data_IF_233164798648
#
_entry.id   IF_233164798648
#
_cell.length_a   1.000
_cell.length_b   1.000
_cell.length_c   1.000
_cell.angle_alpha   90.00
_cell.angle_beta   90.00
_cell.angle_gamma   90.00
#
_symmetry.space_group_name_H-M   'P 1'
#
loop_
_entity.id
_entity.type
_entity.pdbx_description
1 polymer ?
#
# COMPACT_ATOMS: atom_id res chain seq x y z
N UNK A 1 -25.56 2.20 -8.20
CA UNK A 1 -24.49 1.73 -9.19
C UNK A 1 -23.66 1.46 -8.43
N UNK A 2 -23.07 -0.03 -8.55
CA UNK A 2 -22.15 -0.69 -7.67
C UNK A 2 -21.00 -0.55 -8.61
N UNK A 3 -20.27 0.04 -8.01
CA UNK A 3 -18.73 -0.07 -8.42
C UNK A 3 -18.37 -1.59 -7.87
N UNK A 4 -17.21 -2.06 -9.33
CA UNK A 4 -17.05 -3.75 -8.97
C UNK A 4 -16.21 -3.81 -7.66
N UNK A 5 -16.63 -4.19 -6.62
CA UNK A 5 -16.17 -4.21 -5.00
C UNK A 5 -14.84 -4.33 -5.06
N UNK A 6 -13.81 -4.93 -6.14
CA UNK A 6 -12.63 -5.74 -5.58
C UNK A 6 -11.70 -5.06 -6.71
N UNK A 7 -11.75 -4.61 -7.58
CA UNK A 7 -10.78 -3.55 -8.88
C UNK A 7 -10.86 -2.04 -8.71
N UNK A 8 -11.73 -1.58 -8.07
CA UNK A 8 -11.69 -0.03 -8.13
C UNK A 8 -11.03 0.34 -6.69
N UNK A 9 -10.42 -0.50 -5.68
CA UNK A 9 -10.00 0.43 -4.31
C UNK A 9 -8.36 0.44 -4.76
N UNK A 10 -8.06 -0.21 -5.71
CA UNK A 10 -6.65 -0.18 -6.01
C UNK A 10 -6.20 0.55 -6.82
N UNK A 11 -6.47 1.14 -8.03
CA UNK A 11 -6.55 2.59 -8.35
C UNK A 11 -6.31 3.74 -7.94
N UNK A 12 -6.90 3.73 -6.30
CA UNK A 12 -6.85 4.57 -5.47
C UNK A 12 -5.61 4.87 -4.46
N UNK A 13 -5.11 3.29 -3.93
CA UNK A 13 -3.48 2.92 -3.51
C UNK A 13 -2.76 3.42 -4.63
N UNK A 14 -2.70 3.74 -6.30
CA UNK A 14 -2.08 4.16 -7.30
C UNK A 14 -1.91 5.77 -6.84
N UNK A 15 -3.42 6.70 -7.13
CA UNK A 15 -3.84 8.08 -6.61
C UNK A 15 -3.23 8.50 -5.31
N UNK A 16 -3.21 7.28 -4.42
CA UNK A 16 -2.84 7.90 -2.78
C UNK A 16 -1.52 7.74 -2.86
N UNK A 17 -0.79 7.41 -3.82
CA UNK A 17 0.86 7.27 -3.71
C UNK A 17 1.45 8.11 -4.24
N UNK A 18 1.18 8.50 -5.88
CA UNK A 18 1.96 8.75 -7.03
C UNK A 18 1.29 9.25 -7.86
N UNK A 19 0.59 10.51 -8.36
CA UNK A 19 0.81 11.26 -9.42
C UNK A 19 0.08 12.32 -9.44
N UNK A 20 -0.10 13.29 -10.88
CA UNK A 20 1.37 13.89 -11.18
C UNK A 20 0.53 15.13 -12.37
N UNK A 21 1.13 16.39 -12.10
CA UNK A 21 1.29 17.07 -12.87
C UNK A 21 0.58 18.57 -12.42
N UNK A 22 0.86 19.84 -12.87
CA UNK A 22 0.74 20.66 -12.76
C UNK A 22 -0.48 21.69 -12.65
N UNK A 23 -0.40 22.72 -11.69
CA UNK A 23 -0.67 24.05 -11.71
C UNK A 23 -0.01 24.50 -10.94
N UNK A 24 1.28 25.59 -12.00
CA UNK A 24 2.25 26.46 -11.67
C UNK A 24 1.32 27.76 -10.74
N UNK A 25 2.20 27.59 -9.26
CA UNK A 25 1.84 28.96 -8.81
C UNK A 25 3.85 29.43 -8.47
N UNK A 26 4.48 29.70 -9.43
CA UNK A 26 5.49 30.34 -8.79
C UNK A 26 5.60 31.04 -8.19
N UNK A 27 5.97 30.92 -6.66
CA UNK A 27 6.82 31.88 -5.90
C UNK A 27 8.09 31.93 -5.32
N UNK A 28 8.89 32.49 -6.01
CA UNK A 28 10.61 32.35 -6.18
C UNK A 28 11.65 32.79 -4.41
N UNK A 29 11.90 31.92 -3.76
CA UNK A 29 13.21 32.20 -3.72
C UNK A 29 14.31 30.85 -4.24
N UNK A 30 15.67 31.48 -5.13
CA UNK A 30 16.33 30.89 -5.49
C UNK A 30 17.30 30.64 -4.45
N UNK A 31 17.07 29.42 -4.15
CA UNK A 31 18.68 28.63 -3.69
C UNK A 31 19.62 28.00 -5.19
N UNK A 32 20.40 28.03 -5.51
CA UNK A 32 21.41 27.78 -6.04
C UNK A 32 22.17 26.61 -6.28
N UNK A 33 21.20 25.74 -6.87
CA UNK A 33 21.55 24.40 -7.11
C UNK A 33 22.45 24.23 -7.82
N UNK A 34 24.03 23.54 -7.80
CA UNK A 34 24.98 23.31 -8.11
C UNK A 34 24.81 22.51 -9.69
N UNK A 35 25.01 22.90 -11.25
CA UNK A 35 24.18 22.41 -12.34
C UNK A 35 25.91 21.63 -12.31
N UNK A 36 25.37 19.78 -12.40
CA UNK A 36 26.80 18.95 -12.53
C UNK A 36 25.81 17.76 -13.03
N UNK A 37 24.34 18.05 -13.03
CA UNK A 37 23.50 16.78 -13.13
C UNK A 37 23.98 15.70 -15.08
N UNK A 38 25.06 15.38 -15.01
CA UNK A 38 25.40 14.49 -16.18
C UNK A 38 24.48 13.08 -16.01
N UNK A 39 23.39 13.29 -16.32
CA UNK A 39 22.42 11.74 -16.17
C UNK A 39 23.13 10.97 -16.87
N UNK A 40 24.01 9.83 -15.71
CA UNK A 40 24.85 8.69 -16.68
C UNK A 40 23.38 7.95 -16.21
N UNK A 41 23.22 7.42 -17.73
CA UNK A 41 22.20 5.80 -17.79
C UNK A 41 23.16 4.85 -17.53
N UNK A 42 23.99 4.57 -16.62
CA UNK A 42 24.73 3.65 -16.17
C UNK A 42 23.83 2.16 -16.20
N UNK A 43 24.06 0.60 -16.27
CA UNK A 43 23.15 -0.07 -15.82
C UNK A 43 23.08 0.07 -14.20
N UNK A 44 22.18 0.31 -13.09
CA UNK A 44 22.00 0.52 -12.06
C UNK A 44 21.71 -0.66 -11.69
N UNK A 45 23.02 -1.45 -10.96
CA UNK A 45 23.13 -2.95 -10.04
C UNK A 45 22.68 -2.67 -8.88
N UNK A 46 21.74 -3.72 -8.45
CA UNK A 46 21.92 -3.93 -7.40
C UNK A 46 22.42 -4.63 -6.36
N UNK A 47 23.31 -5.17 -6.71
CA UNK A 47 24.07 -6.35 -6.18
C UNK A 47 24.76 -5.51 -5.22
N UNK A 48 25.06 -4.36 -4.87
CA UNK A 48 25.41 -3.90 -3.75
C UNK A 48 24.32 -3.62 -2.53
N UNK A 49 22.80 -3.42 -3.07
CA UNK A 49 22.03 -3.24 -1.77
C UNK A 49 22.04 -4.62 -1.64
N UNK A 50 22.22 -5.71 -2.22
CA UNK A 50 22.11 -7.20 -1.53
C UNK A 50 23.38 -7.85 0.07
N UNK A 51 24.39 -6.94 -0.87
CA UNK A 51 25.60 -6.85 0.16
C UNK A 51 25.46 -6.28 0.86
N UNK A 52 24.70 -5.63 1.39
CA UNK A 52 24.60 -4.73 2.75
C UNK A 52 24.09 -5.58 4.07
N UNK A 53 24.78 -5.06 5.08
CA UNK A 53 23.85 -6.01 6.16
C UNK A 53 22.35 -5.70 6.17
N UNK A 54 21.71 -6.95 7.15
CA UNK A 54 20.22 -7.32 7.02
C UNK A 54 19.55 -5.62 7.35
N UNK A 55 20.04 -5.33 8.47
CA UNK A 55 19.56 -3.91 9.03
C UNK A 55 19.54 -2.71 7.94
N UNK A 56 20.37 -2.18 7.47
CA UNK A 56 20.81 -1.34 6.17
C UNK A 56 20.00 -1.71 5.37
N UNK A 57 19.61 -2.97 4.76
CA UNK A 57 18.95 -3.77 3.69
C UNK A 57 17.47 -3.01 4.35
N UNK A 58 17.05 -3.31 5.27
CA UNK A 58 15.82 -3.38 6.31
C UNK A 58 15.73 -1.51 6.15
N UNK A 59 16.59 -0.94 6.80
CA UNK A 59 16.48 0.66 6.52
C UNK A 59 16.06 0.98 5.41
N UNK A 60 16.88 1.34 4.09
CA UNK A 60 16.29 0.98 2.94
C UNK A 60 15.12 0.43 2.40
N UNK A 61 14.71 -0.54 1.95
CA UNK A 61 13.59 -1.37 1.49
C UNK A 61 12.65 -1.61 2.38
N UNK A 62 12.93 -1.66 3.92
CA UNK A 62 11.80 -1.60 4.70
C UNK A 62 10.98 -2.62 4.86
N UNK A 63 11.98 -3.81 4.35
CA UNK A 63 11.73 -5.12 4.38
C UNK A 63 13.35 -5.72 4.66
N UNK A 64 12.49 -7.06 5.54
CA UNK A 64 14.09 -8.35 5.11
C UNK A 64 14.57 -8.83 3.59
N UNK A 65 15.59 -8.99 3.49
CA UNK A 65 16.23 -9.62 2.24
C UNK A 65 15.26 -11.13 1.91
N UNK A 66 14.95 -11.95 2.61
CA UNK A 66 14.20 -12.91 2.64
C UNK A 66 12.48 -12.63 2.20
N UNK A 67 11.89 -11.73 2.44
CA UNK A 67 10.64 -11.33 2.33
C UNK A 67 10.71 -10.42 1.15
N UNK A 68 11.85 -9.31 0.87
CA UNK A 68 11.66 -8.99 -0.34
C UNK A 68 11.78 -10.25 -1.59
N UNK A 69 12.94 -11.11 -1.77
CA UNK A 69 12.89 -12.41 -2.90
C UNK A 69 11.63 -12.99 -2.45
N UNK A 70 10.70 -13.27 -1.66
CA UNK A 70 9.35 -13.88 -1.23
C UNK A 70 8.81 -13.35 -2.37
N UNK A 71 8.41 -11.61 -2.55
CA UNK A 71 7.16 -10.50 -3.12
C UNK A 71 7.99 -10.80 -4.58
N UNK A 72 9.44 -10.57 -5.10
CA UNK A 72 9.93 -10.91 -6.26
C UNK A 72 9.07 -12.19 -6.82
N UNK A 73 9.19 -12.73 -5.70
CA UNK A 73 9.17 -14.19 -6.99
C UNK A 73 7.18 -14.53 -6.98
N UNK A 74 6.79 -13.83 -6.32
CA UNK A 74 5.26 -13.69 -6.81
C UNK A 74 5.36 -12.76 -7.76
N UNK A 75 5.85 -11.93 -7.88
CA UNK A 75 5.52 -10.77 -9.05
C UNK A 75 6.17 -10.92 -10.65
N UNK A 76 7.38 -11.09 -10.19
CA UNK A 76 8.58 -11.01 -11.70
C UNK A 76 8.27 -11.31 -13.05
N UNK A 77 7.17 -12.44 -12.47
CA UNK A 77 6.36 -13.02 -13.88
C UNK A 77 5.15 -12.00 -14.88
N UNK A 78 4.89 -11.36 -13.94
CA UNK A 78 3.54 -10.85 -14.55
C UNK A 78 3.47 -9.84 -15.53
N UNK A 79 2.91 -9.75 -16.28
CA UNK A 79 2.83 -9.26 -18.04
C UNK A 79 3.09 -7.81 -17.84
N UNK A 80 3.00 -7.30 -16.81
CA UNK A 80 2.71 -5.55 -16.81
C UNK A 80 4.53 -5.25 -16.56
N UNK A 81 5.70 -6.21 -16.17
CA UNK A 81 6.41 -5.66 -16.81
C UNK A 81 7.28 -6.07 -18.22
N UNK A 82 6.22 -6.78 -19.18
CA UNK A 82 6.63 -7.07 -20.43
C UNK A 82 6.54 -5.88 -20.90
N UNK A 83 7.27 -4.73 -20.92
CA UNK A 83 7.28 -3.34 -22.06
C UNK A 83 8.36 -3.67 -22.94
N UNK A 84 7.88 -3.66 -24.13
CA UNK A 84 8.92 -3.48 -25.29
C UNK A 84 9.70 -1.95 -25.56
N UNK A 85 10.88 -1.72 -25.98
CA UNK A 85 11.31 -0.47 -25.87
C UNK A 85 12.65 -0.34 -25.33
N UNK A 86 12.40 0.94 -24.82
CA UNK A 86 13.72 1.93 -23.98
C UNK A 86 14.23 0.55 -22.80
N UNK A 87 15.47 1.82 -22.42
CA UNK A 87 15.95 0.34 -21.11
C UNK A 87 14.82 0.56 -19.77
N UNK A 88 14.62 -0.29 -19.05
CA UNK A 88 13.96 0.11 -17.55
C UNK A 88 14.64 -0.51 -16.31
N UNK A 89 14.15 0.06 -15.43
CA UNK A 89 14.69 -0.41 -13.93
C UNK A 89 14.51 -1.80 -13.98
N UNK A 90 15.39 -2.99 -13.68
CA UNK A 90 15.13 -4.07 -13.19
C UNK A 90 13.64 -4.38 -12.52
N UNK A 91 13.29 -5.18 -12.41
CA UNK A 91 11.76 -5.62 -11.63
C UNK A 91 12.20 -5.60 -10.20
N UNK A 92 13.74 -5.76 -10.00
CA UNK A 92 14.24 -5.49 -8.68
C UNK A 92 14.23 -4.37 -7.90
N UNK A 93 14.84 -3.51 -8.92
CA UNK A 93 14.81 -2.10 -8.61
C UNK A 93 13.46 -1.18 -7.98
N UNK A 94 12.41 -1.62 -8.98
CA UNK A 94 10.92 -1.15 -9.25
C UNK A 94 10.76 -1.65 -7.89
N UNK A 95 10.80 -2.64 -7.43
CA UNK A 95 10.06 -3.25 -6.10
C UNK A 95 11.14 -2.63 -5.29
N UNK A 96 12.32 -2.41 -5.25
CA UNK A 96 13.33 -1.84 -3.91
C UNK A 96 12.80 -0.48 -3.76
N UNK A 97 12.91 0.54 -4.47
CA UNK A 97 12.22 2.11 -4.50
C UNK A 97 10.66 1.58 -4.36
N UNK A 98 10.02 0.58 -4.69
CA UNK A 98 8.26 1.04 -4.38
C UNK A 98 8.16 0.67 -2.63
N UNK A 99 9.05 -0.03 -2.35
CA UNK A 99 9.06 -1.26 -0.82
C UNK A 99 9.74 0.38 0.17
N UNK A 100 10.57 1.11 -0.28
CA UNK A 100 10.95 2.00 0.58
C UNK A 100 9.96 3.11 0.58
N UNK A 101 9.87 3.67 -0.49
CA UNK A 101 8.37 4.30 -0.76
C UNK A 101 7.28 4.36 0.30
N UNK A 102 6.50 3.13 -0.19
CA UNK A 102 5.52 2.01 0.70
C UNK A 102 5.66 2.48 2.68
N UNK A 103 7.02 2.29 2.79
CA UNK A 103 7.39 2.47 4.07
C UNK A 103 7.70 3.95 4.35
N UNK A 104 7.66 5.09 3.78
CA UNK A 104 8.11 6.49 3.82
C UNK A 104 6.80 7.03 4.30
N UNK A 105 7.10 7.95 5.35
CA UNK A 105 5.28 8.68 6.10
C UNK A 105 4.80 9.66 5.00
N UNK A 106 3.99 9.66 3.87
CA UNK A 106 3.05 10.37 3.81
C UNK A 106 3.70 11.18 2.79
N UNK A 107 2.35 11.84 2.23
CA UNK A 107 2.42 13.07 0.94
C UNK A 107 3.30 13.86 0.95
N UNK A 108 4.51 14.46 1.48
CA UNK A 108 5.06 15.26 0.92
C UNK A 108 6.87 15.01 1.38
N UNK A 109 6.86 13.30 1.66
CA UNK A 109 8.28 13.14 2.05
C UNK A 109 9.11 13.18 0.45
N UNK A 110 10.16 13.69 0.52
CA UNK A 110 11.15 13.35 -0.57
C UNK A 110 11.41 11.96 -1.00
N UNK A 111 11.59 11.93 -2.61
CA UNK A 111 12.27 10.50 -2.46
C UNK A 111 13.29 9.75 -1.55
N UNK A 112 12.70 8.94 -1.30
CA UNK A 112 13.41 8.04 -0.08
C UNK A 112 14.88 8.18 -0.25
N UNK A 113 15.94 7.72 0.40
CA UNK A 113 17.45 7.92 0.10
C UNK A 113 17.92 7.15 -0.89
N UNK A 114 17.24 5.56 -1.01
CA UNK A 114 17.69 4.51 -1.60
C UNK A 114 17.27 5.46 -4.12
N UNK A 115 15.93 6.07 -3.71
CA UNK A 115 15.26 6.48 -5.16
C UNK A 115 16.25 7.93 -4.97
N UNK A 116 16.32 8.59 -4.38
CA UNK A 116 17.65 9.80 -4.17
C UNK A 116 19.22 9.07 -4.82
N UNK A 117 19.47 8.04 -4.49
CA UNK A 117 20.98 7.45 -4.80
C UNK A 117 21.20 7.07 -6.52
N UNK A 118 20.12 6.96 -6.65
CA UNK A 118 19.76 6.24 -8.22
C UNK A 118 19.28 7.46 -8.82
N UNK A 119 19.36 8.35 -8.51
CA UNK A 119 19.32 10.05 -8.96
C UNK A 119 17.77 10.22 -9.67
N UNK A 120 17.13 9.81 -8.92
CA UNK A 120 15.65 9.45 -9.52
C UNK A 120 14.61 10.79 -8.98
N UNK A 121 14.28 11.62 -9.74
CA UNK A 121 13.35 12.78 -9.19
C UNK A 121 11.84 12.13 -8.50
N UNK A 122 11.26 13.17 -8.19
CA UNK A 122 9.94 12.46 -7.53
C UNK A 122 9.30 11.64 -9.24
N UNK A 123 8.77 12.65 -9.88
CA UNK A 123 7.75 11.79 -10.82
C UNK A 123 8.31 10.77 -11.49
N UNK A 124 10.11 10.87 -11.98
CA UNK A 124 9.99 8.90 -12.16
C UNK A 124 10.14 8.21 -11.29
N UNK A 125 9.68 8.50 -9.75
CA UNK A 125 9.97 7.68 -8.49
C UNK A 125 8.38 6.83 -8.96
N UNK A 126 7.46 8.12 -9.27
CA UNK A 126 5.95 7.65 -9.44
C UNK A 126 5.82 6.47 -10.67
N UNK A 127 6.43 6.29 -11.75
CA UNK A 127 6.64 6.20 -13.05
C UNK A 127 7.05 4.34 -12.49
N UNK A 128 8.05 4.51 -12.19
CA UNK A 128 8.51 3.50 -11.67
C UNK A 128 7.86 2.65 -10.69
N UNK A 129 7.03 3.10 -9.82
CA UNK A 129 6.39 2.02 -8.42
C UNK A 129 5.10 1.35 -9.25
N UNK A 130 4.89 2.38 -10.28
CA UNK A 130 3.18 1.95 -10.60
C UNK A 130 3.26 0.17 -11.07
N UNK A 131 4.16 -0.23 -11.82
CA UNK A 131 4.08 -1.71 -12.03
C UNK A 131 4.21 -2.44 -11.10
N UNK A 132 5.35 -2.40 -10.16
CA UNK A 132 5.10 -3.24 -8.58
C UNK A 132 3.85 -3.32 -7.75
N UNK A 133 3.31 -2.04 -8.27
CA UNK A 133 1.86 -1.58 -7.09
C UNK A 133 1.12 -2.16 -7.38
N UNK A 134 0.84 -2.50 -9.49
CA UNK A 134 -0.36 -2.84 -9.39
C UNK A 134 0.15 -4.78 -9.54
N UNK A 135 1.43 -5.19 -9.80
CA UNK A 135 2.03 -6.65 -9.34
C UNK A 135 1.24 -7.02 -8.17
N UNK A 136 1.70 -6.73 -7.14
CA UNK A 136 1.12 -6.84 -5.82
C UNK A 136 -0.09 -6.73 -5.44
N UNK A 137 -0.86 -5.50 -6.08
CA UNK A 137 -2.17 -5.60 -5.98
C UNK A 137 -2.96 -6.70 -6.16
N UNK A 138 -2.37 -7.52 -7.09
CA UNK A 138 -3.13 -8.42 -7.93
C UNK A 138 -2.87 -9.36 -7.32
N UNK A 139 -2.01 -9.78 -6.13
CA UNK A 139 -1.73 -10.43 -5.47
C UNK A 139 -3.01 -11.02 -4.29
N UNK A 140 -3.54 -9.10 -3.96
CA UNK A 140 -4.49 -9.22 -2.97
C UNK A 140 -5.46 -10.64 -2.82
N UNK A 141 -6.25 -10.89 -4.02
CA UNK A 141 -7.49 -12.45 -3.39
C UNK A 141 -6.60 -13.60 -3.14
N UNK A 142 -5.61 -13.79 -3.45
CA UNK A 142 -4.92 -14.53 -3.36
C UNK A 142 -3.92 -14.78 -1.63
N UNK A 143 -4.12 -13.67 -0.81
CA UNK A 143 -3.54 -13.57 0.77
C UNK A 143 -4.63 -12.99 1.47
N UNK A 144 -4.98 -12.26 1.46
CA UNK A 144 -6.71 -11.14 2.05
C UNK A 144 -7.50 -12.15 1.85
N UNK A 145 -7.81 -13.22 2.37
CA UNK A 145 -9.11 -14.19 2.50
C UNK A 145 -9.63 -14.40 4.15
N UNK A 146 -10.75 -14.16 3.55
CA UNK A 146 -11.51 -14.41 5.24
C UNK A 146 -11.30 -15.99 5.33
N UNK A 147 -11.24 -16.42 6.71
CA UNK A 147 -10.90 -17.43 7.03
C UNK A 147 -12.15 -18.46 6.95
N UNK A 148 -11.87 -19.60 6.56
CA UNK A 148 -12.84 -20.97 6.68
C UNK A 148 -13.35 -20.85 8.37
N UNK A 149 -14.11 -21.79 8.13
CA UNK A 149 -14.68 -22.72 9.63
C UNK A 149 -13.30 -22.60 10.68
N UNK A 150 -12.95 -23.86 9.83
CA UNK A 150 -11.82 -24.62 10.75
C UNK A 150 -10.97 -23.20 11.28
N UNK A 151 -10.54 -22.76 10.46
CA UNK A 151 -9.28 -21.60 10.87
C UNK A 151 -10.30 -20.92 12.34
N UNK A 152 -11.34 -20.12 11.75
CA UNK A 152 -12.17 -19.42 12.64
C UNK A 152 -12.10 -20.00 14.45
N UNK A 153 -12.53 -21.23 14.08
CA UNK A 153 -12.36 -22.21 15.35
C UNK A 153 -11.10 -22.09 16.25
N UNK A 154 -10.03 -22.26 15.03
CA UNK A 154 -8.43 -21.92 15.87
C UNK A 154 -8.15 -20.27 16.12
N UNK A 155 -8.72 -19.36 15.53
CA UNK A 155 -8.62 -17.82 15.90
C UNK A 155 -8.85 -17.96 17.40
N UNK A 156 -10.82 -18.37 17.33
CA UNK A 156 -11.20 -18.21 18.36
C UNK A 156 -10.97 -18.57 19.53
N UNK A 157 -10.06 -20.14 19.43
CA UNK A 157 -9.41 -20.61 20.39
C UNK A 157 -8.80 -19.78 21.01
N UNK A 158 -7.61 -19.39 20.14
CA UNK A 158 -6.31 -18.32 20.62
C UNK A 158 -6.98 -17.18 21.42
N UNK A 159 -7.86 -16.27 20.80
CA UNK A 159 -8.75 -15.26 21.48
C UNK A 159 -8.87 -15.71 22.75
N UNK A 160 -10.01 -16.48 22.84
CA UNK A 160 -10.60 -16.98 23.99
C UNK A 160 -9.18 -16.94 25.47
N UNK A 161 -8.01 -17.28 25.23
CA UNK A 161 -7.23 -16.84 25.81
C UNK A 161 -6.55 -15.66 26.46
N UNK A 162 -7.05 -14.66 25.65
CA UNK A 162 -7.24 -13.40 25.77
C UNK A 162 -8.19 -12.62 25.94
N UNK A 163 -8.99 -13.37 26.70
CA UNK A 163 -10.31 -12.86 26.65
C UNK A 163 -11.72 -12.88 25.94
N UNK A 164 -11.46 -12.90 24.77
CA UNK A 164 -12.27 -12.94 23.50
C UNK A 164 -12.77 -13.94 22.86
N UNK A 165 -13.50 -14.59 23.72
CA UNK A 165 -14.61 -15.86 23.41
C UNK A 165 -15.09 -15.41 22.00
N UNK A 166 -15.44 -16.44 20.79
CA UNK A 166 -15.69 -16.57 19.91
C UNK A 166 -15.05 -15.56 18.85
N UNK A 167 -14.35 -14.43 18.96
CA UNK A 167 -13.72 -13.83 18.43
C UNK A 167 -13.12 -14.16 17.16
N UNK A 168 -12.77 -13.93 16.06
CA UNK A 168 -12.25 -14.62 15.15
C UNK A 168 -11.16 -13.94 13.50
N UNK A 169 -11.52 -12.34 14.40
CA UNK A 169 -10.07 -11.41 14.28
C UNK A 169 -10.32 -9.93 14.83
N UNK A 170 -9.45 -8.71 14.83
CA UNK A 170 -9.11 -7.84 15.30
C UNK A 170 -9.44 -6.60 14.44
N UNK A 171 -10.26 -6.08 14.46
CA UNK A 171 -11.06 -5.13 13.54
C UNK A 171 -10.29 -3.21 13.57
N UNK A 172 -9.33 -2.69 13.21
CA UNK A 172 -9.40 -0.99 13.26
C UNK A 172 -9.62 -0.63 11.82
N UNK A 173 -9.56 0.73 11.93
CA UNK A 173 -9.70 1.52 11.03
C UNK A 173 -8.11 2.47 10.94
N UNK A 174 -7.78 2.68 9.28
CA UNK A 174 -6.80 3.46 9.14
C UNK A 174 -7.70 4.74 8.00
N UNK A 175 -7.05 6.18 8.48
CA UNK A 175 -7.50 7.65 7.48
C UNK A 175 -6.63 7.50 6.92
N UNK A 176 -6.50 7.08 5.22
CA UNK A 176 -5.66 7.51 4.30
C UNK A 176 -5.60 8.88 3.25
N UNK A 177 -4.60 9.56 3.51
CA UNK A 177 -4.97 11.18 3.23
C UNK A 177 -4.99 10.81 1.53
N UNK A 178 -5.89 11.37 0.72
CA UNK A 178 -5.68 11.79 -0.26
C UNK A 178 -5.38 13.24 -0.83
N UNK A 179 -4.74 13.36 -2.12
CA UNK A 179 -4.24 14.61 -3.12
C UNK A 179 -5.70 15.13 -3.29
N UNK A 180 -6.45 14.67 -4.30
CA UNK A 180 -7.45 14.80 -4.86
C UNK A 180 -8.77 14.32 -4.29
N UNK A 181 -9.79 15.22 -4.57
CA UNK A 181 -11.04 14.79 -4.35
C UNK A 181 -11.74 13.56 -4.77
N UNK A 182 -11.92 12.65 -4.16
CA UNK A 182 -12.74 11.83 -4.84
C UNK A 182 -14.24 12.31 -5.40
N UNK A 183 -14.56 13.40 -5.74
CA UNK A 183 -15.61 13.49 -6.70
C UNK A 183 -17.14 14.16 -5.42
N UNK A 184 -16.43 14.52 -3.96
CA UNK A 184 -17.36 14.70 -3.22
C UNK A 184 -16.92 14.93 -1.76
N UNK A 185 -17.61 16.33 -1.44
CA UNK A 185 -16.69 16.87 -0.49
C UNK A 185 -17.33 16.12 1.00
N UNK A 186 -17.50 15.22 1.15
CA UNK A 186 -17.86 14.14 2.63
C UNK A 186 -16.39 13.69 2.82
N UNK A 187 -15.91 13.52 1.81
CA UNK A 187 -14.25 12.97 1.79
C UNK A 187 -13.38 14.11 2.70
N UNK A 188 -13.78 15.69 2.39
CA UNK A 188 -12.79 16.77 2.65
C UNK A 188 -13.18 16.42 4.27
N UNK A 189 -11.71 16.14 4.81
CA UNK A 189 -11.55 16.00 6.55
C UNK A 189 -11.91 17.60 7.32
N UNK A 190 -12.38 17.50 8.24
CA UNK A 190 -13.04 18.83 8.68
C UNK A 190 -11.93 19.87 9.64
N UNK A 191 -11.25 18.51 10.17
CA UNK A 191 -10.15 18.73 11.03
C UNK A 191 -8.73 19.60 10.20
N UNK A 192 -8.50 18.59 9.38
CA UNK A 192 -6.93 18.60 8.45
C UNK A 192 -7.42 19.50 7.45
N UNK A 193 -8.65 19.92 6.60
CA UNK A 193 -8.50 20.58 5.15
C UNK A 193 -8.52 19.42 4.29
N UNK A 194 -7.98 18.74 4.46
CA UNK A 194 -7.21 17.66 3.08
C UNK A 194 -8.68 16.41 3.01
N UNK A 195 -8.71 16.10 1.65
CA UNK A 195 -9.12 15.17 1.34
C UNK A 195 -8.83 13.51 1.98
N UNK A 196 -9.00 12.82 2.49
CA UNK A 196 -9.49 11.44 3.03
C UNK A 196 -10.21 10.14 2.86
N UNK A 197 -9.78 8.86 2.85
CA UNK A 197 -10.27 8.18 2.42
C UNK A 197 -10.10 7.34 4.15
N UNK A 198 -11.01 6.68 4.54
CA UNK A 198 -11.23 5.42 5.40
C UNK A 198 -10.73 4.19 4.71
N UNK A 199 -10.24 3.60 5.55
CA UNK A 199 -10.36 1.59 4.97
C UNK A 199 -10.14 0.93 6.94
N UNK A 200 -10.75 0.17 6.45
CA UNK A 200 -10.97 -0.66 7.94
C UNK A 200 -10.27 -2.25 7.08
N UNK A 201 -9.30 -2.37 8.55
CA UNK A 201 -8.72 -3.70 8.53
C UNK A 201 -8.99 -4.72 9.52
N UNK A 202 -9.24 -5.94 8.75
CA UNK A 202 -9.33 -7.13 9.82
C UNK A 202 -8.32 -7.65 9.93
N UNK A 203 -7.84 -8.13 11.10
CA UNK A 203 -6.44 -8.63 11.27
C UNK A 203 -6.79 -10.09 12.67
N UNK A 204 -5.81 -11.22 12.00
CA UNK A 204 -6.16 -12.62 12.52
C UNK A 204 -5.29 -12.46 14.30
N UNK A 205 -5.03 -13.58 14.67
CA UNK A 205 -4.42 -14.13 16.20
C UNK A 205 -3.32 -13.77 15.44
N UNK A 206 -2.39 -14.34 14.45
CA UNK A 206 -1.47 -14.34 14.00
C UNK A 206 -1.05 -13.62 13.30
N UNK A 207 -1.67 -11.88 13.16
CA UNK A 207 -1.06 -11.01 12.57
C UNK A 207 -1.54 -11.01 10.61
N UNK A 208 -2.41 -11.39 10.47
CA UNK A 208 -2.66 -11.68 8.75
C UNK A 208 -3.72 -11.24 8.72
N UNK A 209 -3.46 -10.57 7.68
CA UNK A 209 -5.09 -9.25 7.07
C UNK A 209 -5.37 -10.27 6.62
N UNK A 210 -7.22 -10.76 7.06
CA UNK A 210 -7.99 -11.64 6.59
C UNK A 210 -9.48 -10.70 5.90
N UNK A 211 -9.01 -9.75 6.30
CA UNK A 211 -10.46 -8.38 5.29
C UNK A 211 -9.85 -7.41 4.98
N UNK A 212 -9.66 -6.42 3.64
CA UNK A 212 -10.21 -5.16 4.00
C UNK A 212 -10.96 -3.94 2.98
N UNK A 213 -11.12 -3.41 3.76
CA UNK A 213 -12.26 -2.58 3.17
C UNK A 213 -12.40 -1.12 3.15
N UNK A 214 -12.07 -0.84 2.11
CA UNK A 214 -12.19 0.79 1.73
C UNK A 214 -12.89 1.61 0.70
N UNK A 215 -13.37 3.61 0.76
CA UNK A 215 -13.67 4.04 -0.53
C UNK A 215 -14.69 4.82 0.84
N UNK A 216 -14.61 4.75 1.93
CA UNK A 216 -15.50 5.58 2.74
C UNK A 216 -15.09 7.05 2.50
N UNK A 217 -15.92 8.17 3.35
CA UNK A 217 -14.93 9.51 4.10
C UNK A 217 -14.03 9.33 5.14
N UNK A 218 -13.13 9.46 5.15
CA UNK A 218 -11.44 9.26 6.53
C UNK A 218 -12.45 10.00 7.32
N UNK A 219 -13.11 10.56 7.76
CA UNK A 219 -14.33 10.87 9.02
C UNK A 219 -14.92 9.64 9.17
N UNK A 220 -15.57 8.64 8.38
CA UNK A 220 -16.21 7.56 8.57
C UNK A 220 -16.07 6.48 9.29
N UNK A 221 -15.51 6.31 10.61
CA UNK A 221 -14.91 5.25 10.99
C UNK A 221 -16.14 4.78 12.28
N UNK A 222 -15.20 3.89 13.19
CA UNK A 222 -16.11 2.69 13.99
C UNK A 222 -17.18 1.62 13.10
N UNK A 223 -17.99 2.42 13.73
CA UNK A 223 -19.53 2.02 13.39
C UNK A 223 -19.95 1.94 12.09
N UNK A 224 -19.86 3.75 11.69
CA UNK A 224 -19.85 3.95 10.51
C UNK A 224 -19.59 3.40 8.96
N UNK A 225 -18.24 2.98 9.02
CA UNK A 225 -17.61 2.07 8.07
C UNK A 225 -18.09 0.72 8.01
N UNK A 226 -18.26 0.41 9.75
CA UNK A 226 -18.27 -1.31 9.86
C UNK A 226 -19.43 -1.81 9.07
N UNK A 227 -20.52 -0.91 9.40
CA UNK A 227 -21.90 -0.86 9.00
C UNK A 227 -22.44 -1.16 7.73
N UNK A 228 -21.32 -0.80 6.36
CA UNK A 228 -20.95 -0.54 5.30
C UNK A 228 -20.71 -2.52 4.81
N UNK A 229 -19.85 -3.12 5.62
CA UNK A 229 -18.93 -3.91 5.34
C UNK A 229 -19.86 -4.95 4.81
N UNK A 230 -19.09 -5.86 4.08
CA UNK A 230 -20.48 -7.36 4.22
C UNK A 230 -19.93 -8.36 5.28
N UNK A 231 -19.03 -8.12 6.58
CA UNK A 231 -19.53 -8.88 7.38
C UNK A 231 -20.38 -8.36 8.67
N UNK A 232 -20.83 -6.86 8.43
CA UNK A 232 -21.77 -6.32 9.27
C UNK A 232 -23.37 -6.74 8.39
N UNK A 233 -23.21 -6.99 6.79
CA UNK A 233 -24.51 -6.89 6.20
C UNK A 233 -25.26 -8.24 5.91
N UNK A 234 -23.98 -9.10 5.75
CA UNK A 234 -24.46 -10.32 5.79
C UNK A 234 -23.89 -11.46 7.00
N UNK A 235 -23.86 -11.14 7.76
CA UNK A 235 -23.28 -11.98 9.23
C UNK A 235 -23.02 -13.16 9.12
N UNK A 236 -23.99 -14.11 8.90
CA UNK A 236 -24.04 -15.58 8.44
C UNK A 236 -23.37 -16.37 7.87
N UNK A 237 -22.77 -15.63 6.02
CA UNK A 237 -21.81 -15.80 5.86
C UNK A 237 -20.13 -16.26 6.22
N UNK A 238 -19.84 -14.91 7.54
CA UNK A 238 -18.78 -14.73 7.96
C UNK A 238 -18.34 -15.22 9.15
N UNK A 239 -19.17 -15.17 10.18
CA UNK A 239 -19.44 -15.62 11.43
C UNK A 239 -19.88 -16.89 11.52
N UNK A 240 -19.87 -17.87 12.48
CA UNK A 240 -20.76 -19.46 12.99
C UNK A 240 -21.29 -18.54 13.93
N UNK A 241 -23.09 -19.29 13.92
CA UNK A 241 -24.09 -18.81 14.44
C UNK A 241 -23.81 -19.62 15.95
N UNK A 242 -23.27 -20.61 16.15
CA UNK A 242 -22.73 -21.23 17.85
C UNK A 242 -21.38 -20.21 18.34
N UNK A 243 -20.81 -19.73 17.43
CA UNK A 243 -19.31 -18.99 18.15
C UNK A 243 -19.64 -17.61 18.63
N UNK A 244 -20.93 -17.10 18.30
CA UNK A 244 -22.08 -15.80 19.19
C UNK A 244 -22.82 -15.58 20.55
#
# INVERSE_FOLDING_TARGET
MMLDDHLDNFALLLALLFDSDDSDEENSSEEEYDSDQQCTKKPLDLTWLFKQPDDEFRLATRTNKTSFLWIFNQIKDNPIFRREGAPQFSIVQQLAITLEILGCNGHHAPVGPLARKLGLTRREAIKVIHGPIQAIVALGPKYVIWPNEARRRLISNVMKNKGFEGCVGSLDDITIPVSYPPGDDAFLNSHSGTYSINAQIVCDSSNRITAFFSGWPGEWRGSLSYEKTLLHRTPKKYFDPDLL
#
